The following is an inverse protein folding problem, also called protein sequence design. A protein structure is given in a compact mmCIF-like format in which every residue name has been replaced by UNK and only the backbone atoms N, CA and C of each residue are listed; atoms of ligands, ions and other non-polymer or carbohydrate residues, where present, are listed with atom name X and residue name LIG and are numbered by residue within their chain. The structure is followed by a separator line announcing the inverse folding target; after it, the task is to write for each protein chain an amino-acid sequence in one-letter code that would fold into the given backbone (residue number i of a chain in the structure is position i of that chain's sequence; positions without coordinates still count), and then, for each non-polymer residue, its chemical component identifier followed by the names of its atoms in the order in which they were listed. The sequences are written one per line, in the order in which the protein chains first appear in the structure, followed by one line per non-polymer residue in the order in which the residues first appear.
data_IF_276841128716
#
_entry.id   IF_276841128716
#
_cell.length_a   1.000
_cell.length_b   1.000
_cell.length_c   1.000
_cell.angle_alpha   90.00
_cell.angle_beta   90.00
_cell.angle_gamma   90.00
#
_symmetry.space_group_name_H-M   'P 1'
#
loop_
_entity.id
_entity.type
_entity.pdbx_description
1 polymer ?
#
# COMPACT_ATOMS: atom_id res chain seq x y z
N UNK A 1 12.50 26.68 12.88
CA UNK A 1 13.00 25.33 12.90
C UNK A 1 13.11 24.71 11.28
N UNK A 2 12.75 25.04 10.09
CA UNK A 2 13.14 24.82 9.00
C UNK A 2 14.41 25.14 8.50
N UNK A 3 14.64 27.03 8.60
CA UNK A 3 15.74 27.56 8.62
C UNK A 3 16.83 26.83 9.07
N UNK A 4 16.82 25.48 10.15
CA UNK A 4 18.28 24.88 10.67
C UNK A 4 18.52 24.16 10.10
N UNK A 5 17.40 23.44 9.52
CA UNK A 5 17.43 21.64 8.72
C UNK A 5 17.98 21.97 7.57
N UNK A 6 17.62 23.21 6.75
CA UNK A 6 18.60 23.08 5.29
C UNK A 6 20.01 24.35 5.84
N UNK A 7 20.42 24.40 6.85
CA UNK A 7 21.73 25.05 6.91
C UNK A 7 22.64 24.03 7.17
N UNK A 8 22.35 22.29 7.64
CA UNK A 8 23.20 21.08 8.34
C UNK A 8 23.38 20.27 6.53
N UNK A 9 22.67 20.67 5.54
CA UNK A 9 23.04 20.10 4.38
C UNK A 9 23.20 20.78 2.87
N UNK A 10 23.95 21.96 3.03
CA UNK A 10 24.36 22.74 2.03
C UNK A 10 25.90 21.83 1.65
N UNK A 11 26.08 20.61 2.17
CA UNK A 11 27.08 19.91 1.22
C UNK A 11 26.71 19.10 0.72
N UNK A 12 25.78 18.75 0.48
CA UNK A 12 24.60 17.58 0.26
C UNK A 12 24.44 17.68 -1.21
N UNK A 13 24.63 16.68 -2.32
CA UNK A 13 23.69 16.93 -3.77
C UNK A 13 22.81 16.99 -3.75
N UNK A 14 21.86 18.22 -4.14
CA UNK A 14 19.97 18.29 -4.27
C UNK A 14 19.79 17.64 -5.69
N UNK A 15 18.88 17.40 -5.71
CA UNK A 15 17.76 16.90 -7.19
C UNK A 15 17.49 17.95 -6.95
N UNK A 16 17.46 18.03 -8.97
CA UNK A 16 16.62 18.86 -9.44
C UNK A 16 15.01 18.27 -9.50
N UNK A 17 14.42 19.58 -9.09
CA UNK A 17 13.11 19.29 -9.09
C UNK A 17 12.48 19.39 -10.33
N UNK A 18 10.94 18.05 -10.46
CA UNK A 18 10.37 18.05 -11.53
C UNK A 18 9.36 18.76 -11.57
N UNK A 19 8.84 19.18 -13.08
CA UNK A 19 7.41 19.57 -13.07
C UNK A 19 6.73 19.56 -14.34
N UNK A 20 5.28 19.61 -14.61
CA UNK A 20 4.79 19.26 -15.60
C UNK A 20 4.08 20.42 -16.18
N UNK A 21 4.10 20.67 -17.37
CA UNK A 21 3.30 21.78 -18.35
C UNK A 21 1.64 21.09 -18.20
N UNK A 22 0.88 21.95 -18.67
CA UNK A 22 -0.80 21.77 -19.21
C UNK A 22 -0.54 20.54 -20.16
N UNK A 23 0.52 20.34 -20.98
CA UNK A 23 0.33 19.41 -22.02
C UNK A 23 0.67 18.03 -20.89
N UNK A 24 1.09 18.08 -19.53
CA UNK A 24 1.58 16.49 -19.30
C UNK A 24 2.66 16.73 -19.61
N UNK A 25 3.38 17.58 -20.57
CA UNK A 25 5.26 16.96 -20.46
C UNK A 25 6.11 17.32 -19.26
N UNK A 26 6.75 16.66 -18.38
CA UNK A 26 7.38 16.25 -17.37
C UNK A 26 8.78 16.77 -17.89
N UNK A 27 8.93 17.70 -17.17
CA UNK A 27 10.90 18.69 -17.54
C UNK A 27 11.04 19.12 -16.15
N UNK A 28 12.47 18.93 -15.80
CA UNK A 28 13.40 19.19 -15.26
C UNK A 28 13.33 20.98 -14.57
N UNK A 29 12.95 21.74 -13.52
CA UNK A 29 13.37 23.29 -13.23
C UNK A 29 14.16 23.53 -12.54
N UNK A 30 15.47 23.72 -13.82
CA UNK A 30 16.60 24.30 -13.26
C UNK A 30 16.82 25.41 -12.11
N UNK A 31 17.79 25.75 -10.91
CA UNK A 31 18.13 26.21 -10.07
C UNK A 31 16.79 26.18 -9.03
N UNK A 32 16.12 25.27 -9.16
CA UNK A 32 14.51 24.45 -8.25
C UNK A 32 15.47 22.83 -7.82
N UNK A 33 15.57 22.75 -6.56
CA UNK A 33 15.29 21.51 -5.71
C UNK A 33 13.88 21.21 -5.83
N UNK A 34 13.66 19.89 -6.25
CA UNK A 34 12.80 18.57 -5.52
C UNK A 34 12.36 19.15 -4.18
N UNK A 35 11.34 19.03 -3.53
CA UNK A 35 10.69 19.24 -2.45
C UNK A 35 10.04 17.95 -1.60
N UNK A 36 10.50 17.05 -1.02
CA UNK A 36 9.36 16.04 0.24
C UNK A 36 8.60 17.07 0.83
N UNK A 37 7.23 16.04 1.14
CA UNK A 37 6.58 16.75 2.14
C UNK A 37 6.45 15.31 3.30
N UNK A 38 6.65 16.25 4.33
CA UNK A 38 6.28 14.93 5.73
C UNK A 38 4.92 15.81 6.42
N UNK A 39 3.70 15.47 6.24
CA UNK A 39 2.55 16.22 7.37
C UNK A 39 3.27 18.12 6.74
N UNK A 40 3.32 19.11 7.71
CA UNK A 40 3.13 20.12 7.38
C UNK A 40 4.76 20.91 7.35
N UNK A 41 5.64 20.02 7.52
CA UNK A 41 7.41 19.75 6.92
C UNK A 41 7.66 19.83 5.56
N UNK A 42 8.67 20.56 4.93
CA UNK A 42 9.05 20.51 3.97
C UNK A 42 10.52 20.49 3.81
N UNK A 43 10.84 19.28 3.06
CA UNK A 43 12.37 19.31 2.79
C UNK A 43 13.34 19.07 1.54
N UNK A 44 13.84 19.90 1.56
CA UNK A 44 14.53 19.56 0.05
C UNK A 44 15.20 18.36 -0.45
N UNK A 45 15.50 17.85 -1.32
CA UNK A 45 15.57 16.29 -1.54
C UNK A 45 16.73 15.94 -1.93
N UNK A 46 17.69 15.02 -1.48
CA UNK A 46 18.88 14.70 -1.47
C UNK A 46 19.17 13.25 -2.44
N UNK A 47 20.64 13.45 -3.06
CA UNK A 47 20.69 11.69 -3.50
C UNK A 47 20.70 10.91 -2.61
N UNK A 48 20.84 11.48 -1.16
CA UNK A 48 21.00 10.42 -0.04
C UNK A 48 19.50 10.14 0.32
N UNK A 49 18.64 11.17 0.60
CA UNK A 49 17.23 10.55 0.47
C UNK A 49 16.19 10.10 -0.35
N UNK A 50 17.02 9.58 -1.46
CA UNK A 50 16.50 9.36 -2.62
C UNK A 50 16.95 8.21 -3.36
N UNK A 51 15.86 7.18 -4.14
CA UNK A 51 16.77 6.20 -4.76
C UNK A 51 16.63 6.30 -6.10
N UNK A 52 17.18 5.87 -7.60
CA UNK A 52 16.81 5.43 -8.56
C UNK A 52 15.13 5.39 -9.06
N UNK A 53 14.77 5.99 -9.38
CA UNK A 53 12.93 5.46 -9.11
C UNK A 53 12.87 3.88 -9.91
N UNK A 54 12.18 3.48 -9.02
CA UNK A 54 11.89 2.07 -9.00
C UNK A 54 10.88 1.90 -10.06
N UNK A 55 11.42 0.33 -11.04
CA UNK A 55 10.82 -0.27 -12.13
C UNK A 55 9.52 -0.32 -12.11
N UNK A 56 8.92 -0.09 -13.26
CA UNK A 56 7.17 -0.17 -12.89
C UNK A 56 6.31 0.75 -12.23
N UNK A 57 7.54 2.06 -11.00
CA UNK A 57 6.78 3.00 -11.25
C UNK A 57 6.12 4.00 -12.17
N UNK A 58 5.02 4.44 -11.70
CA UNK A 58 4.64 6.03 -13.01
C UNK A 58 4.44 7.09 -12.14
N UNK A 59 4.34 8.46 -12.94
CA UNK A 59 4.45 9.70 -12.65
C UNK A 59 3.21 9.75 -13.11
N UNK A 60 2.94 11.14 -11.87
CA UNK A 60 1.24 11.40 -12.15
C UNK A 60 1.86 13.37 -12.05
N UNK A 61 1.55 13.78 -12.87
CA UNK A 61 1.45 15.62 -12.47
C UNK A 61 -0.21 15.72 -11.65
N UNK A 62 0.20 16.76 -10.85
CA UNK A 62 -1.46 16.92 -10.05
C UNK A 62 -2.07 18.27 -10.67
N UNK A 63 -2.92 18.58 -11.41
CA UNK A 63 -4.18 19.49 -11.66
C UNK A 63 -3.77 19.81 -11.10
N UNK A 64 -4.36 21.45 -11.25
CA UNK A 64 -4.81 22.37 -10.44
C UNK A 64 -4.16 22.22 -8.60
N UNK A 65 -2.77 21.96 -8.83
CA UNK A 65 -2.09 22.09 -7.71
C UNK A 65 -0.95 22.89 -7.64
N UNK A 66 -0.32 23.55 -7.03
CA UNK A 66 1.10 24.37 -7.25
C UNK A 66 2.07 23.88 -6.60
N UNK A 67 2.95 23.45 -7.79
CA UNK A 67 4.18 22.96 -7.11
C UNK A 67 4.78 23.84 -5.97
N UNK A 68 5.37 22.84 -4.73
CA UNK A 68 6.17 24.01 -3.56
C UNK A 68 7.61 23.57 -4.35
N UNK A 69 8.72 24.25 -4.24
CA UNK A 69 9.90 23.94 -4.58
C UNK A 69 10.68 24.46 -3.79
N UNK A 70 12.28 24.47 -3.91
CA UNK A 70 13.26 24.75 -3.11
C UNK A 70 14.35 25.76 -3.73
N UNK A 71 13.59 26.96 -3.92
CA UNK A 71 14.83 27.94 -4.80
C UNK A 71 16.05 28.06 -4.38
N UNK A 72 17.23 27.23 -4.80
CA UNK A 72 18.25 27.00 -4.67
C UNK A 72 19.43 28.49 -4.50
N UNK A 73 19.28 29.70 -5.19
CA UNK A 73 20.05 30.79 -5.06
C UNK A 73 19.11 31.77 -3.92
N UNK A 74 18.10 31.76 -3.54
CA UNK A 74 17.73 32.53 -2.57
C UNK A 74 17.23 31.41 -1.49
N UNK A 75 17.79 30.40 -1.05
CA UNK A 75 17.71 29.41 0.00
C UNK A 75 16.58 29.34 1.11
N UNK A 76 15.21 29.67 0.02
CA UNK A 76 14.00 29.13 0.49
C UNK A 76 12.88 28.67 -0.37
N UNK A 77 12.18 28.43 0.53
CA UNK A 77 10.91 27.47 -0.45
C UNK A 77 9.59 28.31 -1.25
N UNK A 78 9.68 27.86 -2.41
CA UNK A 78 8.84 29.00 -2.85
C UNK A 78 7.33 28.21 -3.91
N UNK A 79 6.02 28.57 -3.70
CA UNK A 79 5.20 28.20 -4.33
C UNK A 79 4.69 28.42 -6.03
N UNK A 80 5.29 28.04 -6.76
CA UNK A 80 5.58 28.36 -8.07
C UNK A 80 3.82 28.21 -9.03
N UNK A 81 3.16 29.03 -9.47
CA UNK A 81 1.99 28.75 -10.36
C UNK A 81 2.59 28.46 -11.56
N UNK A 82 3.23 29.59 -12.12
CA UNK A 82 4.08 29.60 -13.77
C UNK A 82 5.65 29.12 -13.87
N UNK A 83 5.93 28.70 -15.02
CA UNK A 83 7.35 28.87 -15.25
C UNK A 83 7.87 29.85 -15.04
N UNK A 84 9.36 29.89 -13.81
CA UNK A 84 9.94 30.75 -13.78
C UNK A 84 10.94 31.85 -15.64
N UNK A 85 10.81 30.32 -16.78
CA UNK A 85 11.47 30.68 -17.09
C UNK A 85 10.44 31.22 -18.60
N UNK A 86 9.65 31.11 -18.70
CA UNK A 86 8.86 30.55 -19.76
C UNK A 86 7.72 31.50 -19.03
N UNK A 87 7.12 32.68 -19.49
CA UNK A 87 6.05 33.66 -19.13
C UNK A 87 4.62 32.89 -19.77
N UNK A 88 4.04 32.86 -18.72
CA UNK A 88 2.18 32.20 -19.33
C UNK A 88 2.60 30.77 -19.26
N UNK A 89 3.39 29.96 -19.37
CA UNK A 89 3.45 28.59 -18.82
C UNK A 89 2.91 28.21 -17.55
N UNK A 90 1.66 27.49 -17.17
CA UNK A 90 1.17 27.06 -16.15
C UNK A 90 2.15 25.50 -15.74
N UNK A 91 2.41 25.39 -14.67
CA UNK A 91 3.08 24.05 -14.13
C UNK A 91 2.50 23.62 -12.52
N UNK A 92 2.94 22.17 -12.41
CA UNK A 92 1.88 21.38 -12.01
C UNK A 92 2.93 20.85 -11.44
N UNK A 93 3.14 20.12 -9.86
CA UNK A 93 3.35 19.48 -9.31
C UNK A 93 3.77 17.96 -9.98
N UNK A 94 4.69 16.94 -9.78
CA UNK A 94 4.81 15.68 -10.13
C UNK A 94 5.18 14.71 -9.05
N UNK A 95 4.16 13.74 -9.31
CA UNK A 95 4.55 12.94 -7.92
C UNK A 95 5.01 11.90 -8.77
N UNK A 96 4.84 10.59 -7.74
CA UNK A 96 5.28 9.12 -8.40
C UNK A 96 4.80 7.97 -7.41
N UNK A 97 3.78 7.02 -8.13
CA UNK A 97 3.00 6.27 -7.85
C UNK A 97 4.37 5.02 -7.67
N UNK A 98 5.01 4.56 -6.45
CA UNK A 98 6.25 3.89 -6.89
C UNK A 98 5.36 2.23 -6.95
N UNK A 99 6.34 1.70 -7.47
CA UNK A 99 6.55 0.16 -7.32
C UNK A 99 6.28 -0.42 -6.19
N UNK A 100 5.47 -1.75 -6.06
CA UNK A 100 5.69 -2.25 -4.99
C UNK A 100 6.67 -3.01 -4.34
N UNK A 101 7.19 -3.02 -3.12
CA UNK A 101 8.23 -3.33 -2.37
C UNK A 101 8.86 -2.07 -1.62
N UNK A 102 8.69 -0.59 -2.05
CA UNK A 102 8.80 0.57 -1.63
C UNK A 102 7.88 1.46 -1.24
N UNK A 103 8.43 1.84 0.32
CA UNK A 103 7.45 2.30 1.22
C UNK A 103 8.16 3.97 1.03
N UNK A 104 7.04 4.65 0.65
CA UNK A 104 7.64 6.21 0.15
C UNK A 104 7.98 7.01 1.63
N UNK A 105 9.19 7.57 1.95
CA UNK A 105 9.20 8.20 2.64
C UNK A 105 9.42 9.91 3.08
N UNK A 106 8.87 10.71 1.82
CA UNK A 106 8.16 11.87 1.58
C UNK A 106 6.82 11.41 0.22
N UNK A 107 6.11 12.74 0.67
CA UNK A 107 5.03 13.20 -0.03
C UNK A 107 5.67 13.72 -1.59
N UNK A 108 4.83 14.01 -2.31
CA UNK A 108 5.43 15.40 -3.18
C UNK A 108 4.84 16.71 -2.59
N UNK A 109 5.65 17.73 -2.50
CA UNK A 109 4.80 18.62 -2.24
C UNK A 109 4.39 19.69 -3.19
N UNK A 110 3.27 20.11 -2.61
CA UNK A 110 2.53 20.70 -3.65
C UNK A 110 1.61 21.49 -2.42
N UNK A 111 0.57 23.06 -3.07
CA UNK A 111 -0.45 23.21 -2.13
C UNK A 111 -1.71 23.37 -3.42
N UNK A 112 -2.31 23.01 -2.34
CA UNK A 112 -4.03 23.45 -3.16
C UNK A 112 -4.32 24.82 -3.34
N UNK A 113 -4.56 24.83 -4.71
CA UNK A 113 -5.23 26.45 -5.04
C UNK A 113 -7.02 25.39 -5.65
N UNK A 114 -7.68 26.41 -4.59
CA UNK A 114 -9.00 27.02 -4.74
C UNK A 114 -9.89 25.43 -4.84
N UNK A 115 -9.41 24.45 -5.65
CA UNK A 115 -9.81 23.53 -6.11
C UNK A 115 -10.65 22.73 -4.56
N UNK A 116 -11.74 22.10 -4.30
CA UNK A 116 -12.34 21.50 -3.26
C UNK A 116 -12.36 19.86 -3.32
N UNK A 117 -11.47 19.25 -5.22
CA UNK A 117 -11.85 18.22 -6.04
C UNK A 117 -10.64 17.19 -5.40
N UNK A 118 -10.90 16.04 -4.64
CA UNK A 118 -9.35 15.00 -4.33
C UNK A 118 -9.10 14.76 -4.88
N UNK A 119 -7.38 14.42 -4.83
CA UNK A 119 -6.65 13.76 -5.81
C UNK A 119 -7.04 12.37 -5.91
N UNK A 120 -7.19 11.21 -6.70
CA UNK A 120 -7.40 9.78 -7.12
C UNK A 120 -7.02 9.02 -5.98
N UNK A 121 -7.33 7.44 -6.06
CA UNK A 121 -6.51 6.93 -5.28
C UNK A 121 -5.32 6.27 -5.54
N UNK A 122 -4.34 7.09 -5.20
CA UNK A 122 -2.94 6.85 -5.65
C UNK A 122 -2.30 7.10 -4.62
N UNK A 123 -0.95 6.47 -4.39
CA UNK A 123 0.25 7.39 -3.53
C UNK A 123 0.46 8.37 -4.18
N UNK A 124 1.18 9.25 -3.57
CA UNK A 124 1.91 10.57 -4.07
C UNK A 124 3.35 11.04 -3.36
N UNK A 125 4.33 9.80 -3.80
CA UNK A 125 5.70 10.07 -3.49
C UNK A 125 6.55 10.64 -4.01
N UNK A 126 6.95 11.90 -3.69
CA UNK A 126 8.19 13.15 -4.03
C UNK A 126 8.96 12.09 -4.75
N UNK A 127 8.77 12.68 -6.17
CA UNK A 127 10.42 12.66 -6.85
C UNK A 127 10.98 13.74 -7.85
N UNK A 128 12.40 13.59 -8.24
CA UNK A 128 13.11 14.39 -8.39
C UNK A 128 13.90 14.23 -9.44
N UNK A 129 15.14 14.86 -10.61
CA UNK A 129 15.95 14.62 -11.18
C UNK A 129 17.21 14.39 -10.68
N UNK A 130 17.91 13.30 -11.23
CA UNK A 130 19.45 13.74 -11.03
C UNK A 130 19.37 13.51 -13.00
N UNK A 131 21.08 13.63 -12.85
CA UNK A 131 22.30 13.40 -14.31
C UNK A 131 21.74 12.54 -14.74
N UNK A 132 21.37 11.14 -14.01
CA UNK A 132 21.21 9.68 -14.72
C UNK A 132 19.94 9.30 -14.55
N UNK A 133 19.01 10.47 -14.40
CA UNK A 133 17.11 9.98 -14.45
C UNK A 133 16.32 10.47 -13.25
N UNK A 134 15.37 10.13 -13.39
CA UNK A 134 14.50 10.02 -12.47
C UNK A 134 14.53 9.45 -11.06
N UNK A 135 14.81 10.42 -10.03
CA UNK A 135 14.94 9.54 -8.45
C UNK A 135 13.23 9.68 -7.82
N UNK A 136 13.34 8.74 -6.81
CA UNK A 136 11.61 8.69 -6.14
C UNK A 136 12.63 8.83 -4.37
N UNK A 137 11.50 9.63 -3.38
CA UNK A 137 11.66 9.55 -1.96
C UNK A 137 11.49 8.51 -1.37
N UNK A 138 12.06 7.26 -1.19
CA UNK A 138 11.47 5.75 -1.00
C UNK A 138 12.45 5.15 -0.14
N UNK A 139 12.42 4.05 0.44
CA UNK A 139 13.00 3.10 0.98
C UNK A 139 12.20 1.54 0.68
N UNK A 140 13.16 0.82 0.40
CA UNK A 140 13.22 -0.49 -0.35
C UNK A 140 12.92 -1.28 1.23
N UNK A 141 11.45 -1.43 1.67
CA UNK A 141 11.10 -2.60 2.76
C UNK A 141 10.53 -4.01 1.87
N UNK A 142 11.21 -4.57 1.10
CA UNK A 142 11.23 -6.15 0.42
C UNK A 142 11.58 -6.15 -0.95
N UNK A 143 12.12 -7.08 -1.15
CA UNK A 143 12.98 -7.34 -2.04
C UNK A 143 12.50 -8.44 -3.31
N UNK A 144 11.37 -8.94 -2.70
CA UNK A 144 10.44 -10.26 -3.15
C UNK A 144 9.97 -9.48 -4.73
N UNK A 145 10.37 -10.24 -5.96
CA UNK A 145 10.41 -9.59 -6.76
C UNK A 145 8.89 -10.09 -7.86
N UNK A 146 7.93 -10.54 -6.79
CA UNK A 146 6.80 -11.06 -6.54
C UNK A 146 5.38 -9.97 -8.35
N UNK A 147 5.56 -8.81 -7.73
CA UNK A 147 5.42 -7.72 -8.61
C UNK A 147 5.93 -7.19 -9.62
N UNK A 148 6.97 -7.46 -9.80
CA UNK A 148 8.38 -6.78 -10.37
C UNK A 148 7.62 -7.46 -12.11
N UNK A 149 7.39 -5.95 -12.82
CA UNK A 149 6.50 -6.36 -13.92
C UNK A 149 7.34 -6.51 -15.12
N UNK A 150 8.39 -6.83 -14.89
CA UNK A 150 9.55 -7.14 -15.93
C UNK A 150 9.63 -8.95 -16.02
N UNK A 151 8.84 -9.54 -15.08
CA UNK A 151 8.58 -10.70 -14.99
C UNK A 151 7.16 -10.70 -14.78
N UNK A 152 6.37 -9.98 -15.88
CA UNK A 152 5.06 -10.18 -16.36
C UNK A 152 4.65 -9.72 -17.50
N UNK A 153 5.66 -10.35 -18.70
CA UNK A 153 5.15 -10.07 -19.84
C UNK A 153 3.60 -10.49 -20.48
N UNK A 154 3.34 -9.29 -21.20
CA UNK A 154 2.18 -9.55 -21.42
C UNK A 154 1.61 -10.95 -22.28
N UNK A 155 2.59 -11.43 -23.30
CA UNK A 155 1.90 -12.79 -23.71
C UNK A 155 1.73 -13.95 -22.86
N UNK A 156 2.59 -13.99 -21.64
CA UNK A 156 2.69 -15.01 -20.95
C UNK A 156 1.31 -14.59 -20.33
N UNK A 157 0.93 -13.79 -19.99
CA UNK A 157 -0.59 -13.57 -19.10
C UNK A 157 -1.76 -13.82 -20.21
N UNK A 158 -1.47 -13.41 -21.56
CA UNK A 158 -2.56 -13.76 -22.75
C UNK A 158 -2.46 -15.75 -22.42
N UNK A 159 -1.59 -16.27 -22.70
CA UNK A 159 -1.57 -17.14 -22.48
C UNK A 159 -1.87 -18.19 -21.68
N UNK A 160 -1.50 -17.80 -20.26
CA UNK A 160 -2.23 -18.15 -19.42
C UNK A 160 -3.26 -18.17 -18.34
N UNK A 161 -4.27 -17.04 -19.51
CA UNK A 161 -5.65 -16.76 -19.26
C UNK A 161 -6.18 -17.78 -20.36
N UNK A 162 -5.77 -17.81 -21.32
CA UNK A 162 -6.15 -18.73 -22.29
C UNK A 162 -6.10 -20.46 -22.04
N UNK A 163 -4.77 -21.34 -21.14
CA UNK A 163 -4.98 -22.30 -20.53
C UNK A 163 -5.69 -22.23 -19.55
N UNK A 164 -6.31 -21.56 -18.61
CA UNK A 164 -7.09 -21.26 -17.05
C UNK A 164 -8.47 -21.57 -17.66
N UNK A 165 -8.77 -20.94 -19.13
CA UNK A 165 -10.48 -21.07 -20.02
C UNK A 165 -10.49 -22.54 -20.22
N UNK A 166 -9.16 -22.96 -20.26
CA UNK A 166 -9.93 -24.74 -21.25
C UNK A 166 -10.13 -25.43 -19.99
N UNK A 167 -8.66 -25.16 -18.69
CA UNK A 167 -8.62 -25.97 -17.78
C UNK A 167 -10.41 -25.65 -16.97
N UNK A 168 -10.96 -24.83 -16.59
CA UNK A 168 -11.79 -24.25 -15.43
C UNK A 168 -13.02 -23.43 -16.62
N UNK A 169 -13.88 -24.18 -17.34
CA UNK A 169 -14.53 -22.93 -18.12
C UNK A 169 -15.95 -22.49 -17.69
N UNK A 170 -16.06 -22.53 -16.95
CA UNK A 170 -17.32 -22.90 -15.87
C UNK A 170 -17.19 -22.39 -14.47
N UNK A 171 -15.55 -22.12 -13.60
CA UNK A 171 -14.89 -21.36 -12.93
C UNK A 171 -15.62 -19.99 -12.94
N UNK A 172 -16.51 -19.05 -12.34
CA UNK A 172 -16.60 -18.00 -12.72
C UNK A 172 -15.50 -17.04 -12.10
N UNK A 173 -15.04 -17.55 -10.96
CA UNK A 173 -13.98 -17.10 -10.30
C UNK A 173 -12.63 -16.94 -10.96
N UNK A 174 -12.57 -17.59 -12.09
CA UNK A 174 -11.24 -17.60 -12.91
C UNK A 174 -11.59 -16.24 -14.10
N UNK A 175 -13.33 -16.26 -14.23
CA UNK A 175 -13.42 -15.16 -15.33
C UNK A 175 -13.02 -13.90 -14.69
N UNK A 176 -13.13 -13.71 -13.48
CA UNK A 176 -13.27 -12.28 -12.76
C UNK A 176 -11.55 -11.85 -12.77
N UNK A 177 -10.78 -13.20 -12.52
CA UNK A 177 -9.81 -12.88 -12.48
C UNK A 177 -8.49 -12.37 -13.96
N UNK A 178 -9.05 -13.09 -14.55
CA UNK A 178 -9.01 -13.02 -15.93
C UNK A 178 -8.80 -11.39 -16.29
N UNK A 179 -10.47 -10.77 -15.80
CA UNK A 179 -10.43 -9.43 -16.35
C UNK A 179 -9.49 -8.21 -14.91
N UNK A 180 -9.51 -8.75 -13.91
CA UNK A 180 -8.67 -8.51 -13.16
C UNK A 180 -6.99 -8.27 -13.73
N UNK A 181 -6.22 -9.25 -14.25
CA UNK A 181 -5.87 -9.74 -14.64
C UNK A 181 -4.98 -8.86 -15.55
N UNK A 182 -6.50 -8.48 -16.75
CA UNK A 182 -5.78 -8.28 -18.43
C UNK A 182 -6.47 -6.78 -18.47
N UNK A 183 -7.42 -6.33 -17.65
CA UNK A 183 -8.37 -4.82 -17.68
C UNK A 183 -7.42 -3.67 -16.42
N UNK A 184 -7.76 -4.37 -15.69
CA UNK A 184 -7.22 -3.88 -14.13
C UNK A 184 -5.17 -3.71 -13.95
N UNK A 185 -5.10 -4.64 -14.73
CA UNK A 185 -3.59 -5.10 -14.69
C UNK A 185 -3.29 -5.72 -13.14
N UNK A 186 -4.18 -6.49 -12.27
CA UNK A 186 -3.72 -6.74 -11.42
C UNK A 186 -2.35 -7.67 -10.97
N UNK A 187 -1.31 -7.41 -10.03
CA UNK A 187 -0.14 -8.26 -10.19
C UNK A 187 -0.66 -9.69 -9.58
N UNK A 188 -1.41 -9.91 -8.54
CA UNK A 188 -1.49 -11.23 -8.04
C UNK A 188 -2.49 -11.63 -9.26
N UNK A 189 -3.62 -11.17 -9.72
CA UNK A 189 -3.84 -12.24 -10.88
C UNK A 189 -3.21 -12.42 -12.05
N UNK A 190 -1.98 -11.90 -12.42
CA UNK A 190 -1.12 -12.14 -13.80
C UNK A 190 -0.32 -13.06 -12.93
N UNK A 191 0.08 -12.87 -12.00
CA UNK A 191 0.64 -14.42 -11.01
C UNK A 191 0.06 -15.59 -11.31
N UNK A 192 -1.34 -15.63 -11.18
CA UNK A 192 -2.05 -16.88 -11.02
C UNK A 192 -1.89 -17.22 -12.48
N UNK A 193 -1.63 -16.52 -13.46
CA UNK A 193 -2.20 -16.76 -14.89
C UNK A 193 -0.43 -17.53 -15.01
N UNK A 194 0.39 -16.86 -14.95
CA UNK A 194 1.62 -17.05 -14.76
C UNK A 194 2.06 -18.45 -14.05
N UNK A 195 1.62 -18.58 -13.10
CA UNK A 195 1.71 -20.03 -12.12
C UNK A 195 3.25 -19.04 -11.13
N UNK A 196 2.72 -18.40 -10.73
CA UNK A 196 4.13 -17.73 -9.46
C UNK A 196 3.67 -17.16 -8.24
N UNK A 197 4.29 -17.42 -7.14
CA UNK A 197 4.04 -16.75 -5.95
C UNK A 197 2.68 -16.55 -5.12
N UNK A 198 1.73 -15.62 -5.42
CA UNK A 198 0.62 -15.32 -4.68
C UNK A 198 -0.63 -15.69 -5.60
N UNK A 199 -1.82 -16.29 -5.42
CA UNK A 199 -2.82 -16.12 -6.61
C UNK A 199 -4.10 -15.82 -5.27
N UNK A 200 -4.71 -14.75 -6.19
CA UNK A 200 -6.03 -13.94 -5.47
C UNK A 200 -7.18 -14.75 -5.32
N UNK A 201 -7.63 -14.55 -4.21
CA UNK A 201 -8.98 -15.04 -4.08
C UNK A 201 -10.46 -14.41 -3.47
N UNK A 202 -10.88 -13.02 -4.18
CA UNK A 202 -11.86 -12.62 -3.97
C UNK A 202 -13.28 -13.12 -3.77
N UNK A 203 -13.78 -12.93 -2.89
CA UNK A 203 -15.07 -13.69 -2.33
C UNK A 203 -16.28 -12.72 -2.18
N UNK A 204 -15.86 -11.34 -1.64
CA UNK A 204 -16.53 -10.73 -0.74
C UNK A 204 -16.68 -9.70 -1.46
N UNK A 205 -18.76 -9.59 -1.15
CA UNK A 205 -19.00 -7.97 -2.07
C UNK A 205 -19.42 -7.00 -1.38
N UNK A 206 -19.43 -7.11 0.33
CA UNK A 206 -19.47 -6.45 1.18
C UNK A 206 -18.93 -5.88 2.45
N UNK A 207 -18.47 -5.10 2.39
CA UNK A 207 -17.36 -4.65 4.04
C UNK A 207 -17.91 -4.34 4.68
N UNK A 208 -17.93 -4.15 5.98
CA UNK A 208 -18.58 -3.40 6.98
C UNK A 208 -17.59 -1.97 8.23
N UNK A 209 -16.33 -1.91 6.79
CA UNK A 209 -15.43 -0.37 6.90
C UNK A 209 -16.44 0.50 5.91
N UNK A 210 -16.67 1.33 6.21
CA UNK A 210 -16.75 2.66 5.43
C UNK A 210 -15.17 3.64 5.66
N UNK A 211 -14.53 3.33 4.55
CA UNK A 211 -12.96 3.63 4.37
C UNK A 211 -12.96 5.40 3.75
N UNK A 212 -12.12 6.06 4.28
CA UNK A 212 -12.27 7.45 3.36
C UNK A 212 -11.75 6.99 1.96
N UNK A 213 -10.62 6.27 1.85
CA UNK A 213 -10.08 5.93 0.86
C UNK A 213 -10.57 4.55 0.42
N UNK A 214 -11.74 3.79 0.16
CA UNK A 214 -11.88 2.78 -0.31
C UNK A 214 -11.74 2.69 -1.57
N UNK A 215 -10.31 1.61 -1.87
CA UNK A 215 -10.44 1.25 -3.38
C UNK A 215 -11.36 0.96 -4.42
N UNK A 216 -12.43 0.07 -4.13
CA UNK A 216 -13.30 -0.41 -4.20
C UNK A 216 -14.67 0.01 -4.37
N UNK A 217 -14.69 0.91 -3.45
CA UNK A 217 -16.01 1.44 -3.54
C UNK A 217 -16.12 2.86 -2.94
N UNK A 218 -16.70 3.90 -3.71
CA UNK A 218 -16.69 5.09 -3.58
C UNK A 218 -18.15 5.79 -3.46
N UNK A 219 -18.55 5.99 -2.77
CA UNK A 219 -19.94 6.13 -2.79
C UNK A 219 -20.39 7.68 -3.17
N UNK A 220 -19.27 8.29 -2.67
CA UNK A 220 -19.77 9.96 -3.53
C UNK A 220 -19.61 10.29 -4.76
N UNK A 221 -19.40 9.74 -5.63
CA UNK A 221 -18.89 10.40 -7.25
C UNK A 221 -17.87 10.70 -7.37
N UNK A 222 -17.09 11.71 -6.08
CA UNK A 222 -16.28 12.81 -6.34
C UNK A 222 -14.95 11.88 -6.48
N UNK A 223 -14.54 10.68 -5.85
CA UNK A 223 -13.55 9.54 -6.08
C UNK A 223 -13.62 8.63 -7.13
N UNK A 224 -13.16 8.56 -8.43
CA UNK A 224 -13.58 6.93 -8.82
C UNK A 224 -12.64 6.14 -7.52
N UNK A 225 -13.57 4.84 -7.70
CA UNK A 225 -12.83 3.58 -7.59
C UNK A 225 -11.76 3.07 -8.29
N UNK A 226 -10.60 2.28 -7.76
CA UNK A 226 -9.57 2.00 -8.86
C UNK A 226 -9.91 0.79 -9.54
N UNK A 227 -10.16 -0.10 -8.43
CA UNK A 227 -11.17 -1.80 -9.12
C UNK A 227 -12.85 -1.55 -8.99
N UNK A 228 -13.52 -2.72 -9.61
CA UNK A 228 -15.29 -2.62 -9.03
C UNK A 228 -15.14 -3.70 -8.20
N UNK A 229 -15.74 -3.84 -7.02
CA UNK A 229 -16.23 -5.10 -6.28
C UNK A 229 -16.69 -6.17 -7.40
N UNK A 230 -16.11 -7.54 -7.04
CA UNK A 230 -16.49 -8.51 -7.21
C UNK A 230 -18.19 -8.44 -7.00
N UNK A 231 -18.82 -8.92 -7.99
CA UNK A 231 -20.16 -8.44 -8.59
C UNK A 231 -21.21 -10.02 -7.68
N UNK A 232 -20.33 -11.03 -7.47
CA UNK A 232 -20.72 -12.06 -7.13
C UNK A 232 -20.19 -13.00 -6.23
N UNK A 233 -20.54 -13.87 -5.06
CA UNK A 233 -19.88 -14.63 -4.43
C UNK A 233 -19.45 -16.25 -4.69
N UNK A 234 -18.28 -16.43 -5.18
CA UNK A 234 -18.42 -17.57 -5.66
C UNK A 234 -18.26 -19.08 -4.71
N UNK A 235 -18.94 -20.10 -4.79
CA UNK A 235 -18.83 -21.20 -4.77
C UNK A 235 -17.57 -21.45 -3.91
N UNK A 236 -17.73 -22.41 -2.71
CA UNK A 236 -16.59 -23.01 -2.13
C UNK A 236 -15.51 -24.11 -3.26
N UNK A 237 -16.47 -24.46 -4.20
CA UNK A 237 -15.66 -25.24 -4.89
C UNK A 237 -14.92 -24.80 -6.15
N UNK A 238 -15.72 -23.22 -6.25
CA UNK A 238 -14.69 -21.79 -7.44
C UNK A 238 -13.81 -22.14 -6.82
N UNK A 239 -13.69 -21.31 -5.88
CA UNK A 239 -12.37 -21.40 -5.08
C UNK A 239 -11.25 -22.21 -4.32
N UNK A 240 -11.45 -23.46 -4.05
CA UNK A 240 -11.24 -24.78 -4.05
C UNK A 240 -10.14 -25.04 -5.37
N UNK A 241 -10.82 -25.29 -6.51
CA UNK A 241 -10.53 -25.18 -7.51
C UNK A 241 -9.04 -24.23 -8.19
N UNK A 242 -9.01 -23.26 -8.00
CA UNK A 242 -8.46 -22.15 -8.52
C UNK A 242 -7.05 -21.94 -7.12
N UNK A 243 -7.37 -22.64 -6.04
CA UNK A 243 -6.07 -22.63 -5.58
C UNK A 243 -5.38 -23.95 -5.22
N UNK A 244 -6.10 -24.78 -5.72
CA UNK A 244 -5.36 -26.47 -5.64
C UNK A 244 -4.65 -26.28 -7.14
N UNK A 245 -5.18 -25.85 -8.15
CA UNK A 245 -4.44 -25.51 -9.39
C UNK A 245 -3.29 -24.47 -9.31
N UNK A 246 -3.39 -23.57 -8.61
CA UNK A 246 -2.06 -22.70 -8.27
C UNK A 246 -1.15 -23.36 -7.44
N UNK A 247 -1.76 -24.02 -5.93
CA UNK A 247 -0.43 -24.89 -5.11
C UNK A 247 0.15 -26.05 -5.64
N UNK A 248 -0.19 -26.50 -6.81
CA UNK A 248 -0.25 -27.76 -7.64
C UNK A 248 1.41 -27.42 -8.66
N UNK A 249 1.49 -26.34 -9.08
CA UNK A 249 2.27 -25.28 -10.19
C UNK A 249 3.08 -24.89 -9.54
N UNK A 250 2.75 -23.96 -8.22
CA UNK A 250 3.59 -22.94 -7.76
C UNK A 250 4.41 -23.51 -6.00
N UNK A 251 5.87 -23.70 -6.03
CA UNK A 251 6.18 -24.06 -5.15
C UNK A 251 6.69 -22.46 -4.01
N UNK A 252 6.27 -23.03 -2.65
CA UNK A 252 5.97 -22.01 -1.84
C UNK A 252 5.10 -21.14 -2.38
N UNK A 253 3.67 -21.51 -2.50
CA UNK A 253 2.06 -20.96 -3.01
C UNK A 253 2.11 -20.33 -1.65
N UNK A 254 1.02 -19.47 -2.22
CA UNK A 254 0.21 -18.40 -1.35
C UNK A 254 -1.02 -17.97 -2.14
N UNK A 255 -1.95 -18.56 -1.59
CA UNK A 255 -3.28 -18.11 -1.81
C UNK A 255 -3.99 -16.86 -1.19
N UNK A 256 -4.22 -15.98 -1.11
CA UNK A 256 -4.80 -15.17 -0.50
C UNK A 256 -6.11 -14.28 -0.70
N UNK A 257 -6.88 -14.70 0.51
CA UNK A 257 -8.76 -13.58 0.44
C UNK A 257 -8.30 -12.20 0.77
N UNK A 258 -8.86 -11.44 0.30
CA UNK A 258 -9.09 -10.18 0.88
C UNK A 258 -8.39 -9.15 -0.02
N UNK A 259 -8.86 -8.98 -1.71
CA UNK A 259 -8.43 -8.08 -2.66
C UNK A 259 -8.64 -6.69 -2.74
N UNK A 260 -8.40 -5.94 -3.52
CA UNK A 260 -8.67 -4.89 -3.58
C UNK A 260 -9.87 -4.67 -4.78
N UNK A 261 -10.40 -5.91 -5.43
CA UNK A 261 -11.48 -5.56 -6.22
C UNK A 261 -12.78 -6.48 -5.37
N UNK A 262 -12.39 -6.41 -3.93
CA UNK A 262 -13.58 -7.23 -2.62
C UNK A 262 -13.43 -6.07 -1.85
N UNK A 263 -14.85 -6.77 -0.87
CA UNK A 263 -15.11 -5.91 0.54
C UNK A 263 -13.93 -6.83 1.90
N UNK A 264 -14.62 -6.92 2.79
CA UNK A 264 -13.58 -7.51 3.50
C UNK A 264 -14.26 -8.96 3.51
N UNK A 265 -13.46 -10.11 2.65
CA UNK A 265 -13.52 -11.41 3.12
C UNK A 265 -14.42 -12.42 4.27
N UNK A 266 -14.03 -11.08 5.72
CA UNK A 266 -14.48 -11.99 7.02
C UNK A 266 -16.47 -11.81 6.45
N UNK A 267 -16.66 -10.79 5.56
CA UNK A 267 -18.43 -10.79 5.12
C UNK A 267 -18.90 -11.96 4.26
N UNK A 268 -18.10 -12.84 3.54
CA UNK A 268 -17.95 -13.88 3.00
C UNK A 268 -17.77 -15.15 3.71
N UNK A 269 -17.19 -15.45 5.01
CA UNK A 269 -16.91 -16.53 5.78
C UNK A 269 -17.44 -17.78 5.31
N UNK A 270 -19.09 -17.63 5.30
CA UNK A 270 -19.91 -18.81 4.88
C UNK A 270 -19.20 -19.98 3.74
N UNK A 271 -19.12 -19.10 2.74
CA UNK A 271 -18.10 -19.99 1.60
C UNK A 271 -16.36 -19.74 1.77
N UNK A 272 -16.27 -19.16 2.35
CA UNK A 272 -14.85 -19.13 2.70
C UNK A 272 -14.12 -20.55 3.57
N UNK A 273 -15.03 -20.56 4.81
CA UNK A 273 -14.37 -21.53 5.68
C UNK A 273 -14.84 -23.03 5.02
N UNK A 274 -15.51 -23.69 4.13
CA UNK A 274 -15.88 -24.80 3.46
C UNK A 274 -14.87 -24.44 2.31
N UNK A 275 -14.48 -23.75 2.14
CA UNK A 275 -13.33 -23.82 0.73
C UNK A 275 -12.16 -23.67 1.53
N UNK A 276 -11.40 -23.16 2.44
CA UNK A 276 -10.66 -23.87 2.91
C UNK A 276 -10.31 -25.07 3.44
N UNK A 277 -10.98 -25.37 4.10
CA UNK A 277 -11.77 -27.59 4.43
C UNK A 277 -11.59 -27.98 3.09
N UNK A 278 -12.03 -27.85 1.45
CA UNK A 278 -11.75 -28.48 0.51
C UNK A 278 -10.30 -28.29 0.04
N UNK A 279 -9.54 -26.94 -0.02
CA UNK A 279 -8.40 -27.45 -0.16
C UNK A 279 -7.14 -27.73 0.67
N UNK A 280 -7.80 -28.10 1.87
CA UNK A 280 -6.73 -28.58 2.67
C UNK A 280 -6.85 -30.48 2.61
N UNK A 281 -8.18 -30.99 2.06
CA UNK A 281 -8.51 -32.20 1.96
C UNK A 281 -8.49 -32.30 0.85
N UNK A 282 -7.78 -31.53 -0.77
CA UNK A 282 -7.46 -31.47 -1.98
C UNK A 282 -5.95 -31.67 -1.67
N UNK A 283 -5.10 -32.01 -0.64
CA UNK A 283 -3.95 -31.71 0.10
C UNK A 283 -3.18 -30.26 -0.70
N UNK A 284 -3.83 -29.60 -0.87
CA UNK A 284 -3.26 -28.20 -0.71
C UNK A 284 -1.92 -27.60 0.25
N UNK A 285 -0.81 -28.05 0.20
CA UNK A 285 0.43 -27.77 1.07
C UNK A 285 1.05 -26.25 0.82
N UNK A 286 0.15 -25.00 0.10
CA UNK A 286 0.44 -23.41 -0.14
C UNK A 286 -0.14 -23.15 1.14
N UNK A 287 0.09 -22.47 1.48
CA UNK A 287 0.05 -20.66 2.45
C UNK A 287 -1.37 -20.11 2.09
N UNK A 288 -2.39 -20.33 3.14
CA UNK A 288 -3.92 -19.59 3.17
C UNK A 288 -4.01 -18.67 3.78
N UNK A 289 -3.92 -17.15 3.28
CA UNK A 289 -3.38 -16.01 4.08
C UNK A 289 -4.77 -15.58 4.06
N UNK A 290 -5.07 -14.68 4.96
CA UNK A 290 -6.30 -13.61 4.61
C UNK A 290 -6.07 -12.40 5.12
N UNK A 291 -6.19 -11.29 3.77
CA UNK A 291 -6.07 -9.72 4.32
C UNK A 291 -7.62 -9.52 4.85
N UNK A 292 -7.84 -8.87 6.17
CA UNK A 292 -9.03 -8.28 6.25
C UNK A 292 -8.49 -7.30 7.50
N UNK A 293 -9.84 -6.65 7.94
CA UNK A 293 -9.89 -5.54 8.40
C UNK A 293 -9.49 -6.17 9.91
N UNK A 294 -10.13 -7.27 10.05
CA UNK A 294 -9.82 -8.01 11.38
C UNK A 294 -11.19 -7.90 12.59
N UNK A 295 -12.01 -7.48 11.85
CA UNK A 295 -13.35 -7.13 12.48
C UNK A 295 -14.50 -8.15 13.14
N UNK A 296 -14.22 -9.53 13.20
CA UNK A 296 -14.75 -10.79 13.11
C UNK A 296 -13.94 -11.62 13.90
N UNK A 297 -13.41 -11.35 15.41
CA UNK A 297 -12.70 -12.60 15.82
C UNK A 297 -13.30 -13.68 15.90
N UNK A 298 -14.44 -13.88 16.44
CA UNK A 298 -14.91 -15.57 16.23
C UNK A 298 -15.09 -16.05 14.55
N UNK A 299 -15.08 -15.25 13.98
CA UNK A 299 -15.09 -15.83 12.16
C UNK A 299 -13.69 -16.20 12.53
N UNK A 300 -12.57 -15.29 12.49
CA UNK A 300 -11.12 -15.72 12.09
C UNK A 300 -10.89 -17.18 13.45
N UNK A 301 -11.29 -17.09 14.37
CA UNK A 301 -11.04 -18.02 14.98
C UNK A 301 -11.29 -19.69 14.26
N UNK A 302 -12.76 -19.59 13.60
CA UNK A 302 -13.26 -20.77 12.97
C UNK A 302 -12.28 -21.10 12.01
N UNK A 303 -11.82 -19.89 11.24
CA UNK A 303 -10.90 -20.06 9.71
C UNK A 303 -9.59 -20.74 10.24
N UNK A 304 -9.37 -20.41 11.58
CA UNK A 304 -7.86 -21.12 12.06
C UNK A 304 -7.78 -22.53 12.29
N UNK A 305 -9.20 -23.04 12.52
CA UNK A 305 -9.29 -24.17 12.82
C UNK A 305 -9.64 -24.75 11.70
N UNK A 306 -9.72 -24.94 10.71
CA UNK A 306 -10.23 -25.35 9.81
C UNK A 306 -9.05 -25.33 8.56
N UNK A 307 -7.60 -24.47 9.30
CA UNK A 307 -6.42 -24.65 8.15
C UNK A 307 -6.08 -23.59 7.84
N UNK A 308 -6.71 -22.21 8.14
CA UNK A 308 -6.29 -20.80 7.79
C UNK A 308 -4.83 -20.85 8.03
N UNK A 309 -3.28 -19.93 7.69
CA UNK A 309 -2.23 -20.11 8.37
C UNK A 309 -1.89 -18.79 8.42
N UNK A 310 -2.44 -18.02 7.78
CA UNK A 310 -2.14 -16.29 8.20
C UNK A 310 -2.68 -15.49 8.42
N UNK A 311 -3.31 -14.40 8.68
CA UNK A 311 -3.83 -12.91 8.35
C UNK A 311 -3.12 -12.10 8.34
N UNK A 312 -3.44 -10.87 7.72
CA UNK A 312 -3.03 -9.59 7.39
C UNK A 312 -4.18 -8.53 7.50
N UNK A 313 -3.93 -7.60 8.69
CA UNK A 313 -5.18 -7.04 9.27
C UNK A 313 -4.65 -5.44 9.29
N UNK A 314 -5.27 -4.88 8.52
CA UNK A 314 -5.65 -3.24 8.02
C UNK A 314 -5.55 -2.34 9.09
N UNK A 315 -4.94 -1.99 9.57
CA UNK A 315 -4.28 -0.54 10.35
C UNK A 315 -4.02 0.84 9.17
N UNK A 316 -4.56 1.97 9.96
CA UNK A 316 -4.01 2.97 9.37
C UNK A 316 -3.19 4.05 10.21
N UNK A 317 -3.65 3.88 11.60
CA UNK A 317 -3.27 4.00 13.15
C UNK A 317 -3.31 2.91 13.60
N UNK A 318 -2.49 2.90 15.03
CA UNK A 318 -2.75 1.74 16.08
C UNK A 318 -3.50 2.98 16.86
N UNK A 319 -3.70 4.16 17.53
CA UNK A 319 -4.38 4.99 17.86
C UNK A 319 -6.03 4.93 17.28
N UNK A 320 -6.77 4.60 18.54
CA UNK A 320 -8.18 4.21 18.15
C UNK A 320 -8.93 5.32 17.15
N UNK A 321 -8.66 6.56 17.50
CA UNK A 321 -9.30 8.07 17.22
C UNK A 321 -8.84 8.25 15.47
N UNK A 322 -7.72 8.12 15.22
CA UNK A 322 -6.87 8.27 13.97
C UNK A 322 -7.70 6.79 13.01
N UNK A 323 -7.48 5.69 13.65
CA UNK A 323 -8.11 4.22 13.38
C UNK A 323 -9.85 4.69 13.19
N UNK A 324 -10.44 4.87 14.00
CA UNK A 324 -11.86 4.99 13.35
C UNK A 324 -12.08 6.43 12.44
N UNK A 325 -11.78 7.02 12.63
CA UNK A 325 -11.75 8.44 11.45
C UNK A 325 -11.24 8.06 9.73
N UNK A 326 -10.69 6.91 10.15
CA UNK A 326 -10.04 6.58 8.66
C UNK A 326 -11.17 5.39 8.41
N UNK A 327 -11.59 4.18 8.69
CA UNK A 327 -12.08 3.28 8.88
C UNK A 327 -13.56 3.19 8.46
N UNK A 328 -14.37 4.07 9.68
CA UNK A 328 -15.40 4.00 10.02
C UNK A 328 -15.98 2.89 10.26
N UNK A 329 -15.40 2.10 11.34
CA UNK A 329 -15.92 0.42 11.18
C UNK A 329 -17.58 0.91 11.61
N UNK A 330 -18.53 0.03 11.18
CA UNK A 330 -19.98 -0.27 11.15
C UNK A 330 -19.88 -1.95 11.55
N UNK A 331 -20.64 -1.70 13.00
CA UNK A 331 -20.72 -3.15 13.82
C UNK A 331 -19.58 -3.86 14.48
N UNK A 332 -18.25 -3.02 14.46
CA UNK A 332 -17.34 -3.69 15.66
C UNK A 332 -16.86 -2.33 15.41
N UNK A 333 -15.43 -2.63 16.70
CA UNK A 333 -15.05 -1.80 17.28
C UNK A 333 -13.30 -2.06 17.24
N UNK A 334 -13.04 -1.03 17.18
CA UNK A 334 -11.01 -1.23 17.32
C UNK A 334 -10.32 -1.94 18.69
N UNK A 335 -11.37 -2.85 19.38
CA UNK A 335 -11.01 -3.45 20.24
C UNK A 335 -10.83 -4.87 19.64
N UNK A 336 -11.96 -4.79 18.69
CA UNK A 336 -12.56 -6.58 18.15
C UNK A 336 -11.29 -6.98 16.68
N UNK A 337 -10.94 -5.61 16.11
CA UNK A 337 -9.29 -5.84 16.05
C UNK A 337 -8.42 -6.52 16.39
N UNK A 338 -8.24 -5.54 17.57
CA UNK A 338 -6.92 -6.24 18.43
C UNK A 338 -7.16 -7.46 19.11
N UNK A 339 -7.95 -7.64 19.60
CA UNK A 339 -8.89 -8.82 19.77
C UNK A 339 -8.52 -10.24 18.40
N UNK A 340 -8.51 -9.78 17.23
CA UNK A 340 -8.45 -10.59 16.64
C UNK A 340 -6.74 -11.04 16.03
N UNK A 341 -6.06 -10.02 16.52
CA UNK A 341 -4.46 -9.96 16.27
C UNK A 341 -4.33 -10.70 17.73
N UNK A 342 -4.58 -10.78 18.69
CA UNK A 342 -3.95 -11.31 19.96
C UNK A 342 -4.39 -12.50 19.74
N UNK A 343 -5.65 -12.82 19.45
CA UNK A 343 -5.83 -14.57 19.02
C UNK A 343 -5.10 -15.19 18.25
N UNK A 344 -4.55 -14.29 16.86
CA UNK A 344 -3.79 -15.03 15.95
C UNK A 344 -2.34 -15.35 16.70
N UNK A 345 -2.08 -14.12 17.16
CA UNK A 345 -0.73 -14.60 18.60
C UNK A 345 -0.88 -15.88 19.03
N UNK A 346 -1.74 -15.68 19.89
CA UNK A 346 -2.39 -17.36 20.88
C UNK A 346 -2.58 -18.60 20.17
N UNK A 347 -2.98 -18.16 19.17
CA UNK A 347 -3.06 -19.68 18.74
C UNK A 347 -1.81 -20.22 17.58
N UNK A 348 -0.44 -19.47 17.60
CA UNK A 348 0.77 -19.04 16.91
C UNK A 348 0.60 -19.02 15.33
N UNK A 349 -0.19 -18.51 14.92
CA UNK A 349 -0.61 -18.29 13.39
C UNK A 349 0.75 -17.50 13.10
N UNK A 350 0.90 -16.64 12.02
CA UNK A 350 1.40 -16.11 11.07
C UNK A 350 0.76 -14.72 11.21
N UNK A 351 0.55 -13.50 11.92
CA UNK A 351 0.05 -12.44 11.71
C UNK A 351 0.59 -11.01 11.71
N UNK A 352 0.24 -10.36 10.68
CA UNK A 352 1.09 -9.50 10.48
C UNK A 352 -0.08 -7.88 9.71
N UNK A 353 0.82 -6.92 10.40
CA UNK A 353 0.24 -5.53 9.96
C UNK A 353 0.34 -4.64 8.55
N UNK A 354 -1.13 -4.39 8.13
CA UNK A 354 -0.74 -3.61 7.00
C UNK A 354 -1.18 -2.39 7.37
N UNK A 355 0.08 -1.88 7.41
CA UNK A 355 0.25 -0.47 7.78
C UNK A 355 0.24 0.09 6.93
N UNK A 356 -1.07 1.65 6.94
CA UNK A 356 -1.02 2.56 6.38
C UNK A 356 -0.27 3.46 5.88
N UNK A 357 0.91 3.49 5.28
CA UNK A 357 2.16 4.83 5.49
C UNK A 357 1.46 5.60 5.24
N UNK A 358 1.53 7.19 5.36
CA UNK A 358 1.95 7.99 5.21
C UNK A 358 2.50 9.12 5.65
N UNK A 359 3.91 9.56 5.37
CA UNK A 359 4.95 10.43 5.74
C UNK A 359 4.32 11.68 6.10
N UNK A 360 4.71 12.20 7.53
CA UNK A 360 3.96 13.17 8.43
C UNK A 360 2.88 12.73 9.54
N UNK A 361 2.56 11.34 9.24
CA UNK A 361 1.16 11.08 10.53
C UNK A 361 1.97 9.78 10.86
N UNK A 362 2.52 8.61 9.77
CA UNK A 362 3.00 7.76 10.60
C UNK A 362 4.21 7.14 10.97
N UNK A 363 4.87 8.86 11.43
CA UNK A 363 6.11 8.43 11.51
C UNK A 363 6.14 10.27 12.79
N UNK A 364 4.73 10.66 13.20
CA UNK A 364 4.78 11.39 14.32
C UNK A 364 4.89 10.51 15.84
N UNK A 365 6.05 11.58 16.47
CA UNK A 365 6.37 10.99 18.09
C UNK A 365 5.20 10.30 18.74
N UNK A 366 3.78 10.92 18.35
CA UNK A 366 2.71 10.22 18.87
C UNK A 366 2.52 8.86 18.34
N UNK A 367 2.51 8.78 16.90
CA UNK A 367 2.34 7.24 16.25
C UNK A 367 3.57 6.21 16.90
N UNK A 368 4.37 6.90 16.76
CA UNK A 368 5.66 6.12 17.38
C UNK A 368 5.38 5.56 18.54
N UNK A 369 4.79 6.17 19.94
CA UNK A 369 5.41 5.73 20.86
C UNK A 369 3.72 5.14 21.56
N UNK A 370 2.85 5.04 20.46
CA UNK A 370 1.44 4.44 20.31
C UNK A 370 1.85 3.07 19.72
N UNK A 371 2.59 3.05 18.46
CA UNK A 371 3.12 1.51 17.59
C UNK A 371 3.95 0.90 18.74
N UNK A 372 5.39 1.26 19.51
CA UNK A 372 6.17 0.42 20.40
C UNK A 372 4.76 0.26 21.66
N UNK A 373 4.15 0.88 22.33
CA UNK A 373 3.17 0.39 23.07
C UNK A 373 2.68 -0.76 22.58
N UNK A 374 1.69 -0.73 21.21
CA UNK A 374 1.47 -1.99 20.47
C UNK A 374 1.73 -3.51 20.43
N UNK A 375 3.44 -3.01 20.06
CA UNK A 375 4.37 -4.02 19.36
C UNK A 375 4.59 -5.15 20.58
N UNK A 376 4.60 -4.29 21.72
CA UNK A 376 5.08 -4.63 23.23
C UNK A 376 3.96 -5.53 23.81
N UNK A 377 2.44 -5.02 23.47
CA UNK A 377 1.91 -6.20 24.06
C UNK A 377 1.32 -6.92 22.78
N UNK A 378 1.25 -6.59 21.28
CA UNK A 378 1.15 -7.81 20.22
C UNK A 378 2.27 -8.13 19.71
N UNK A 379 2.89 -9.36 19.73
CA UNK A 379 4.23 -9.64 19.10
C UNK A 379 3.73 -10.42 17.79
N UNK A 380 3.38 -9.54 17.11
CA UNK A 380 3.54 -9.78 15.46
C UNK A 380 4.73 -9.98 14.68
N UNK A 381 4.30 -10.76 13.48
CA UNK A 381 5.35 -11.25 13.01
C UNK A 381 5.98 -10.20 12.16
N UNK A 382 4.97 -9.43 11.41
CA UNK A 382 5.44 -8.45 10.13
C UNK A 382 4.50 -6.91 10.50
N UNK A 383 5.16 -6.11 9.88
CA UNK A 383 4.99 -4.83 9.60
C UNK A 383 4.58 -5.25 8.28
N UNK A 384 3.91 -4.82 7.10
CA UNK A 384 3.36 -5.12 5.99
C UNK A 384 3.18 -3.42 5.55
N UNK A 385 4.55 -3.02 5.05
CA UNK A 385 4.05 -1.42 4.66
C UNK A 385 3.74 -1.27 3.32
N UNK A 386 2.24 -0.31 3.64
CA UNK A 386 1.88 0.29 2.51
C UNK A 386 1.04 1.74 2.42
N UNK A 387 1.95 1.97 1.13
CA UNK A 387 1.69 3.37 0.81
C UNK A 387 0.26 3.76 0.84
N UNK A 388 -0.11 5.09 1.33
CA UNK A 388 -1.63 5.08 1.22
C UNK A 388 -2.34 5.80 -0.11
N UNK A 389 -2.90 5.30 -0.89
CA UNK A 389 -3.59 5.74 -1.74
C UNK A 389 -4.96 6.30 -1.31
N UNK A 390 -4.41 7.80 -1.00
CA UNK A 390 -5.31 9.00 -0.56
C UNK A 390 -4.32 10.09 -0.66
N UNK A 391 -5.19 11.42 -1.01
CA UNK A 391 -4.98 12.70 -0.97
C UNK A 391 -4.01 12.89 0.04
N UNK A 392 -2.80 12.97 0.18
CA UNK A 392 -2.02 13.16 1.77
C UNK A 392 -2.31 14.41 2.56
N UNK A 393 -2.52 15.62 1.75
CA UNK A 393 -3.08 16.73 2.75
C UNK A 393 -4.74 16.67 3.35
N UNK A 394 -5.55 15.87 2.42
CA UNK A 394 -6.74 15.48 3.27
C UNK A 394 -6.73 14.31 4.38
N UNK A 395 -5.89 13.40 4.13
CA UNK A 395 -5.55 12.71 5.20
C UNK A 395 -5.19 12.92 6.32
N UNK A 396 -4.10 13.63 5.96
CA UNK A 396 -3.21 14.62 7.79
C UNK A 396 -4.72 15.56 8.06
N UNK A 397 -5.46 16.61 7.41
CA UNK A 397 -6.04 17.00 7.92
C UNK A 397 -7.51 16.63 8.59
N UNK A 398 -7.70 15.18 8.27
CA UNK A 398 -8.63 14.29 9.02
C UNK A 398 -7.96 13.95 10.73
N UNK A 399 -6.80 13.17 10.22
CA UNK A 399 -5.72 13.28 11.31
C UNK A 399 -5.58 14.07 12.14
N UNK A 400 -5.61 15.58 12.03
CA UNK A 400 -5.27 16.07 13.15
C UNK A 400 -6.67 16.41 13.36
N UNK A 401 -8.00 16.37 12.99
CA UNK A 401 -9.40 16.37 13.35
C UNK A 401 -9.03 15.31 14.77
N UNK A 402 -8.82 14.00 14.40
CA UNK A 402 -8.89 12.73 15.17
C UNK A 402 -8.31 12.76 16.72
N UNK A 403 -6.92 13.67 16.22
CA UNK A 403 -5.81 13.69 17.18
C UNK A 403 -4.68 14.55 16.76
N UNK A 404 -3.97 14.82 18.31
CA UNK A 404 -2.44 15.26 18.17
C UNK A 404 -1.64 14.90 16.96
N UNK A 405 -1.06 15.38 16.16
CA UNK A 405 -0.21 15.37 15.37
C UNK A 405 1.30 16.51 15.27
N UNK A 406 2.39 15.51 16.14
CA UNK A 406 3.59 15.97 16.37
C UNK A 406 4.30 16.12 15.62
N UNK A 407 5.32 16.91 15.46
CA UNK A 407 6.57 17.32 14.14
C UNK A 407 7.07 15.72 14.13
N UNK A 408 7.41 15.12 12.87
CA UNK A 408 7.43 13.83 12.08
C UNK A 408 9.03 13.86 12.53
N UNK A 409 9.45 12.35 13.05
CA UNK A 409 10.59 12.23 13.27
C UNK A 409 11.47 11.80 12.51
N UNK A 410 10.46 11.13 10.97
CA UNK A 410 11.03 10.70 9.92
C UNK A 410 11.09 9.38 9.24
N UNK A 411 10.16 9.12 8.25
CA UNK A 411 10.17 7.51 7.83
C UNK A 411 11.16 6.58 8.36
N UNK A 412 12.36 6.86 7.64
CA UNK A 412 13.88 5.97 7.84
C UNK A 412 14.21 6.03 9.08
N UNK A 413 14.22 6.94 9.89
CA UNK A 413 14.25 7.16 11.32
C UNK A 413 13.73 6.07 12.14
N UNK A 414 12.19 6.28 12.04
CA UNK A 414 11.57 5.54 12.33
C UNK A 414 11.34 3.86 12.24
N UNK A 415 11.91 3.45 10.92
CA UNK A 415 11.78 1.99 10.26
C UNK A 415 13.02 1.51 11.16
N UNK A 416 14.17 2.43 11.51
CA UNK A 416 15.32 2.42 11.54
C UNK A 416 15.38 1.83 13.56
N UNK A 417 14.59 2.86 13.93
CA UNK A 417 14.52 2.37 15.46
C UNK A 417 13.49 1.09 15.63
N UNK A 418 12.58 1.12 14.89
CA UNK A 418 11.56 0.13 15.27
C UNK A 418 12.47 -1.51 14.99
N UNK A 419 13.59 -1.47 14.19
CA UNK A 419 14.53 -2.39 13.83
C UNK A 419 15.68 -2.86 14.88
N UNK A 420 15.69 -1.43 15.26
CA UNK A 420 16.32 -1.64 16.77
C UNK A 420 15.69 -2.37 18.49
N UNK A 421 14.52 -2.00 18.05
CA UNK A 421 13.43 -2.40 19.45
C UNK A 421 12.76 -3.74 19.42
N UNK A 422 12.87 -3.99 18.04
CA UNK A 422 11.93 -5.48 17.63
C UNK A 422 12.50 -6.09 16.77
N UNK A 423 14.34 -6.40 16.62
CA UNK A 423 14.93 -7.17 15.89
C UNK A 423 14.12 -8.48 15.05
N UNK A 424 13.65 -8.80 15.12
CA UNK A 424 12.66 -9.81 15.16
C UNK A 424 11.82 -9.78 13.82
N UNK A 425 11.23 -8.77 14.11
CA UNK A 425 10.18 -8.14 13.46
C UNK A 425 10.25 -7.79 11.68
N UNK A 426 9.24 -8.75 11.17
CA UNK A 426 9.78 -8.59 9.84
C UNK A 426 9.49 -7.05 9.00
N UNK A 427 9.96 -5.90 8.46
CA UNK A 427 9.72 -4.94 7.57
C UNK A 427 9.49 -5.74 6.44
N UNK A 428 8.30 -5.74 5.83
CA UNK A 428 8.01 -6.07 4.63
C UNK A 428 7.00 -5.70 3.70
N UNK A 429 6.80 -6.15 2.54
CA UNK A 429 5.55 -5.66 1.10
C UNK A 429 4.40 -6.96 0.73
N UNK A 430 5.19 -8.14 0.75
CA UNK A 430 4.39 -8.96 -0.25
C UNK A 430 4.15 -10.14 1.59
N UNK A 431 2.56 -11.01 1.44
CA UNK A 431 2.21 -12.09 2.07
C UNK A 431 3.26 -12.86 2.16
N UNK A 432 4.16 -13.73 2.96
CA UNK A 432 5.56 -14.61 2.98
C UNK A 432 4.75 -15.54 3.03
N UNK A 433 5.45 -16.89 1.98
CA UNK A 433 4.90 -17.82 2.61
C UNK A 433 5.54 -18.64 3.61
N UNK A 434 4.66 -20.26 4.26
CA UNK A 434 5.01 -20.42 5.49
C UNK A 434 6.03 -21.07 5.48
N UNK A 435 7.05 -21.21 4.42
CA UNK A 435 8.55 -21.43 4.98
C UNK A 435 8.96 -20.51 5.28
N UNK A 436 9.12 -19.06 5.05
CA UNK A 436 9.43 -17.65 5.69
C UNK A 436 8.66 -17.15 6.65
N UNK A 437 8.03 -18.11 7.36
CA UNK A 437 7.20 -17.60 8.85
C UNK A 437 8.12 -18.09 10.26
N UNK A 438 9.43 -18.85 9.85
CA UNK A 438 10.45 -19.17 10.54
C UNK A 438 11.69 -18.79 10.44
N UNK A 439 11.35 -17.64 9.27
CA UNK A 439 12.97 -16.76 9.40
C UNK A 439 13.52 -15.83 10.59
N UNK A 440 12.80 -16.02 12.07
CA UNK A 440 12.59 -15.09 13.22
C UNK A 440 13.17 -15.79 14.32
N UNK A 441 13.78 -17.53 14.63
CA UNK A 441 13.90 -17.90 15.61
C UNK A 441 15.49 -18.80 14.86
N UNK A 442 16.33 -18.37 14.55
CA UNK A 442 17.73 -18.57 13.91
C UNK A 442 18.67 -17.76 14.40
#
# INVERSE_FOLDING_TARGET
MQKKICRNRQNEKLITALVANSKGEIFDLDGYAAVGMEGSFFQPLTIKDTVKLPYGSELMFLPDRKPVLFNIKKGMFETLHENPYIPGEIIYPVASFNSPGYMVTYNSAYQDVETKAPLPLFSYGAVGWDNDGFRSAVLLVDKEKRQDLRLMPREKVVSGVSRMQEKMPDNRLRSHLENCALVYGCPAAKNFFIGRFEAPLPTSRQCNARCMGCISLQKSGRISNCQDRISFTPTPDEIAEIALEHMKNVKNSVVSFGQGCEGDPLMAWEVILPAIKKIRQGNGQGTINMNTNGSRPDIVAMLFDEGLDSIRVSINSVRESCYQMYFRPTGYHFSDVLKTIEMGIHRKRFVSVNYLNCPGITDTPEEWDALLSFLDHYPIHMIQWRNLNYDPLRYRKAMEKADKQGVPIGMEKLVHRIKKWVPDLIHGYFNPPRENFLTSHA
#
